data_IF_827818169265
#
_entry.id   IF_827818169265
#
_cell.length_a   1.000
_cell.length_b   1.000
_cell.length_c   1.000
_cell.angle_alpha   90.00
_cell.angle_beta   90.00
_cell.angle_gamma   90.00
#
_symmetry.space_group_name_H-M   'P 1'
#
loop_
_entity.id
_entity.type
_entity.pdbx_description
1 polymer ?
#
# COMPACT_ATOMS: atom_id res chain seq x y z
N UNK A 1 11.82 -13.16 11.53
CA UNK A 1 13.27 -13.00 10.70
C UNK A 1 13.31 -12.01 9.67
N UNK A 2 13.11 -10.54 9.99
CA UNK A 2 13.23 -10.10 8.70
C UNK A 2 14.58 -9.66 8.40
N UNK A 3 14.96 -11.19 7.55
CA UNK A 3 16.68 -10.90 7.17
C UNK A 3 16.60 -11.42 5.32
N UNK A 4 16.23 -10.24 4.53
CA UNK A 4 16.51 -9.94 3.47
C UNK A 4 16.30 -8.96 2.71
N UNK A 5 15.85 -7.63 3.39
CA UNK A 5 15.98 -6.40 2.79
C UNK A 5 17.30 -6.44 2.95
N UNK A 6 18.23 -6.73 2.84
CA UNK A 6 19.66 -5.71 2.69
C UNK A 6 19.55 -4.39 2.41
N UNK A 7 20.00 -3.34 3.05
CA UNK A 7 20.05 -2.16 2.37
C UNK A 7 18.75 -1.45 2.52
N UNK A 8 18.05 -1.13 3.43
CA UNK A 8 17.37 -0.22 3.54
C UNK A 8 17.28 1.07 3.04
N UNK A 9 17.05 1.91 2.06
CA UNK A 9 17.60 2.88 0.85
C UNK A 9 16.72 3.76 2.31
N UNK A 10 17.22 4.57 3.00
CA UNK A 10 17.01 6.10 4.17
C UNK A 10 15.38 6.26 3.24
N UNK A 11 14.37 5.95 3.92
CA UNK A 11 12.68 7.21 4.15
C UNK A 11 11.99 6.54 4.14
N UNK A 12 11.57 5.82 3.22
CA UNK A 12 10.49 5.91 2.56
C UNK A 12 9.54 4.47 1.53
N UNK A 13 9.61 3.29 2.59
CA UNK A 13 9.13 2.11 2.31
C UNK A 13 8.24 1.82 3.15
N UNK A 14 6.86 1.57 2.59
CA UNK A 14 5.54 0.87 3.44
C UNK A 14 5.48 -0.90 2.28
N UNK A 15 5.37 -1.42 2.88
CA UNK A 15 5.80 -3.03 2.82
C UNK A 15 4.37 -3.94 3.43
N UNK A 16 4.27 -4.42 2.17
CA UNK A 16 2.57 -5.58 2.55
C UNK A 16 3.38 -6.52 1.87
N UNK A 17 2.96 -7.57 2.95
CA UNK A 17 3.00 -9.25 1.83
C UNK A 17 1.94 -9.77 2.26
N UNK A 18 1.28 -9.66 0.93
CA UNK A 18 -0.09 -11.04 0.81
C UNK A 18 0.46 -12.39 0.69
N UNK A 19 0.00 -13.35 0.72
CA UNK A 19 0.25 -14.90 0.27
C UNK A 19 -1.21 -15.06 -0.90
N UNK A 20 -0.84 -15.19 -1.97
CA UNK A 20 -1.30 -15.81 -3.36
C UNK A 20 -1.77 -17.59 -2.83
N UNK A 21 -2.93 -17.20 -3.89
CA UNK A 21 -3.83 -18.94 -4.02
C UNK A 21 -2.58 -19.60 -4.10
N UNK A 22 -1.75 -20.01 -4.35
CA UNK A 22 -0.52 -20.96 -4.76
C UNK A 22 0.71 -21.13 -3.49
N UNK A 23 -0.11 -20.29 -2.63
CA UNK A 23 1.28 -19.98 -1.35
C UNK A 23 2.17 -19.25 -0.94
N UNK A 24 2.52 -18.38 -2.41
CA UNK A 24 3.47 -17.64 -2.60
C UNK A 24 3.82 -16.12 -2.29
N UNK A 25 4.38 -16.07 -1.35
CA UNK A 25 4.02 -14.57 -0.72
C UNK A 25 4.78 -13.72 -1.40
N UNK A 26 3.46 -12.54 -1.89
CA UNK A 26 3.87 -11.19 -2.74
C UNK A 26 4.34 -10.26 -2.22
N UNK A 27 5.62 -9.42 -2.07
CA UNK A 27 5.92 -8.24 -1.27
C UNK A 27 4.96 -7.02 -2.16
N UNK A 28 4.57 -5.70 -1.92
CA UNK A 28 4.53 -4.75 -2.02
C UNK A 28 5.27 -3.52 -1.13
N UNK A 29 5.47 -2.78 -1.95
CA UNK A 29 6.72 -1.40 -2.27
C UNK A 29 6.29 -0.39 -2.50
N UNK A 30 5.91 0.63 -2.14
CA UNK A 30 6.08 1.91 -3.14
C UNK A 30 6.89 3.15 -2.58
N UNK A 31 7.86 3.01 -3.92
CA UNK A 31 8.70 4.09 -3.92
C UNK A 31 8.28 5.48 -4.36
N UNK A 32 8.32 6.36 -3.21
CA UNK A 32 7.88 7.52 -3.24
C UNK A 32 8.86 8.55 -4.09
N UNK A 33 10.20 8.57 -4.31
CA UNK A 33 11.26 9.01 -5.45
C UNK A 33 10.94 8.75 -6.48
N UNK A 34 10.32 7.77 -7.09
CA UNK A 34 10.16 7.60 -8.57
C UNK A 34 8.48 7.36 -8.41
N UNK A 35 8.15 7.02 -7.55
CA UNK A 35 6.64 7.36 -7.64
C UNK A 35 6.18 5.86 -8.51
N UNK A 36 6.64 5.24 -8.33
CA UNK A 36 6.32 3.21 -8.54
C UNK A 36 6.10 2.40 -7.15
N UNK A 37 5.11 1.37 -7.33
CA UNK A 37 5.25 0.30 -7.02
C UNK A 37 6.71 -0.36 -7.21
N UNK A 38 7.37 -1.29 -6.11
CA UNK A 38 8.27 -2.30 -6.58
C UNK A 38 7.66 -3.46 -5.92
N UNK A 39 7.39 -4.46 -6.65
CA UNK A 39 6.63 -5.73 -6.50
C UNK A 39 7.59 -6.96 -6.54
N UNK A 40 7.87 -7.76 -5.42
CA UNK A 40 8.24 -9.02 -5.75
C UNK A 40 6.91 -10.26 -5.56
N UNK A 41 6.92 -10.94 -6.90
CA UNK A 41 6.11 -11.78 -6.86
C UNK A 41 6.55 -13.61 -6.03
N UNK A 42 7.88 -13.47 -5.51
CA UNK A 42 8.28 -14.05 -4.52
C UNK A 42 9.30 -13.93 -3.89
N UNK A 43 8.81 -13.79 -2.43
CA UNK A 43 9.74 -13.10 -1.57
C UNK A 43 11.02 -13.99 -1.76
N UNK A 44 11.66 -14.39 -2.00
CA UNK A 44 13.09 -15.72 -2.14
C UNK A 44 13.43 -15.28 -3.57
N UNK A 45 12.90 -14.93 -4.28
CA UNK A 45 13.32 -14.75 -5.71
C UNK A 45 13.54 -12.93 -5.96
N UNK A 46 14.82 -12.96 -6.45
CA UNK A 46 15.45 -11.45 -6.82
C UNK A 46 14.89 -10.48 -7.75
N UNK A 47 13.77 -11.03 -8.16
CA UNK A 47 13.17 -10.61 -9.74
C UNK A 47 11.80 -9.43 -8.87
N UNK A 48 11.98 -8.61 -9.29
CA UNK A 48 11.13 -6.84 -9.36
C UNK A 48 10.44 -6.32 -10.11
N UNK A 49 8.75 -6.35 -10.22
CA UNK A 49 8.20 -6.02 -10.83
C UNK A 49 8.33 -4.06 -10.72
N UNK A 50 8.35 -3.06 -11.17
CA UNK A 50 8.49 -1.78 -11.25
C UNK A 50 7.27 -1.19 -11.89
N UNK A 51 6.58 -0.87 -11.28
CA UNK A 51 4.99 0.16 -11.68
C UNK A 51 5.06 1.36 -11.37
N UNK A 52 4.99 2.11 -12.79
CA UNK A 52 4.56 3.73 -12.77
C UNK A 52 3.08 3.87 -11.80
N UNK A 53 3.43 5.00 -11.00
CA UNK A 53 1.62 5.46 -10.42
C UNK A 53 1.98 6.42 -10.31
N UNK A 54 1.01 7.34 -11.18
CA UNK A 54 0.83 8.61 -11.12
C UNK A 54 -0.19 9.08 -9.86
N UNK A 55 -0.48 10.06 -9.00
CA UNK A 55 -1.89 10.19 -7.89
C UNK A 55 -2.37 10.70 -8.72
N UNK A 56 -2.18 11.26 -9.78
CA UNK A 56 -3.22 11.48 -11.20
C UNK A 56 -4.86 10.42 -11.16
N UNK A 57 -4.48 9.57 -10.51
CA UNK A 57 -4.85 8.47 -10.40
C UNK A 57 -6.23 7.91 -9.73
N UNK A 58 -5.96 9.13 -8.93
CA UNK A 58 -6.63 9.27 -7.45
C UNK A 58 -7.92 10.23 -7.83
N UNK A 59 -9.17 10.21 -7.81
CA UNK A 59 -10.56 10.80 -8.18
C UNK A 59 -10.58 11.99 -7.31
N UNK A 60 -10.53 11.57 -5.80
CA UNK A 60 -11.24 12.22 -4.74
C UNK A 60 -10.26 12.78 -4.03
N UNK A 61 -8.51 12.27 -4.54
CA UNK A 61 -7.61 12.96 -3.63
C UNK A 61 -6.29 13.78 -4.24
N UNK A 62 -7.20 15.41 -3.87
CA UNK A 62 -6.68 16.33 -5.15
C UNK A 62 -5.56 17.05 -4.13
N UNK A 63 -5.14 16.81 -3.37
CA UNK A 63 -3.62 17.57 -2.41
C UNK A 63 -2.57 16.69 -2.47
N UNK A 64 -1.54 17.13 -2.15
CA UNK A 64 -0.21 16.84 -1.64
C UNK A 64 -0.22 15.78 -0.90
N UNK A 65 -0.18 14.12 -1.22
CA UNK A 65 -0.30 12.87 -0.14
C UNK A 65 0.77 12.73 0.43
N UNK A 66 0.65 12.10 1.64
CA UNK A 66 1.81 11.07 2.44
C UNK A 66 1.08 9.69 2.42
N UNK A 67 1.67 8.72 1.80
CA UNK A 67 2.09 7.48 2.38
C UNK A 67 1.69 7.00 3.65
N UNK A 68 0.79 6.09 3.87
CA UNK A 68 1.34 5.79 5.64
C UNK A 68 1.62 4.67 5.37
N UNK A 69 0.19 3.40 4.80
CA UNK A 69 0.73 2.10 4.94
C UNK A 69 0.28 1.67 3.65
N UNK A 70 1.24 0.21 3.40
CA UNK A 70 -0.09 -0.63 2.12
C UNK A 70 0.18 -2.17 3.00
N UNK A 71 -1.09 -2.69 2.56
CA UNK A 71 -1.26 -3.92 3.16
C UNK A 71 -2.02 -5.03 1.89
N UNK A 72 -1.66 -6.26 2.14
CA UNK A 72 -2.08 -6.66 0.82
C UNK A 72 -2.90 -7.54 1.20
N UNK A 73 -4.05 -7.98 0.32
CA UNK A 73 -4.98 -8.63 0.84
C UNK A 73 -4.76 -10.11 0.15
N UNK A 74 -4.68 -10.92 1.53
CA UNK A 74 -4.46 -12.40 1.28
C UNK A 74 -5.20 -13.24 0.14
N UNK A 75 -4.73 -14.10 -1.04
CA UNK A 75 -5.56 -15.07 -1.97
C UNK A 75 -6.16 -13.67 -2.87
N UNK A 76 -5.54 -12.86 -3.19
CA UNK A 76 -5.98 -11.66 -4.01
C UNK A 76 -4.66 -10.78 -4.92
N UNK A 77 -4.62 -10.02 -5.87
CA UNK A 77 -4.29 -8.93 -6.29
C UNK A 77 -4.70 -7.88 -6.06
N UNK A 78 -5.36 -7.57 -4.37
CA UNK A 78 -5.97 -6.67 -3.89
C UNK A 78 -5.19 -6.09 -2.98
N UNK A 79 -4.51 -4.87 -3.03
CA UNK A 79 -3.77 -4.02 -2.39
C UNK A 79 -4.71 -3.22 -1.49
N UNK A 80 -4.21 -2.64 -0.08
CA UNK A 80 -5.13 -1.60 0.89
C UNK A 80 -4.19 -0.86 0.54
N UNK A 81 -4.18 0.51 0.76
CA UNK A 81 -3.07 1.36 0.96
C UNK A 81 -3.89 2.67 1.23
N UNK A 82 -2.76 3.43 2.92
CA UNK A 82 -3.58 4.28 3.69
C UNK A 82 -2.67 5.37 3.56
N UNK A 83 -3.46 6.59 3.05
CA UNK A 83 -2.51 7.70 3.01
C UNK A 83 -3.45 9.03 3.53
N UNK A 84 -2.90 10.15 3.31
CA UNK A 84 -3.01 11.09 4.44
C UNK A 84 -2.73 12.35 3.36
N UNK A 85 -4.17 13.42 3.26
CA UNK A 85 -4.08 14.62 2.52
C UNK A 85 -3.46 15.69 3.19
N UNK A 86 -2.45 16.56 2.93
CA UNK A 86 -1.91 17.59 3.77
C UNK A 86 -2.39 18.66 3.94
N UNK A 87 -3.67 19.38 2.34
CA UNK A 87 -4.23 20.34 2.71
C UNK A 87 -5.75 20.04 3.20
N UNK A 88 -6.52 19.02 3.21
CA UNK A 88 -7.25 18.57 3.55
C UNK A 88 -7.08 18.21 5.44
N UNK A 89 -6.27 17.70 5.78
CA UNK A 89 -5.80 16.46 6.61
C UNK A 89 -6.76 15.80 7.37
N UNK A 90 -6.92 15.17 5.95
CA UNK A 90 -8.28 13.85 5.64
C UNK A 90 -7.24 12.87 5.55
N UNK A 91 -7.60 11.29 6.31
CA UNK A 91 -7.39 10.02 6.29
C UNK A 91 -8.01 9.59 4.72
N UNK A 92 -7.13 8.52 3.64
CA UNK A 92 -7.98 7.89 3.04
C UNK A 92 -7.65 6.56 2.94
N UNK A 93 -8.21 5.24 2.67
CA UNK A 93 -8.42 4.15 2.58
C UNK A 93 -8.28 4.14 1.24
N UNK A 94 -7.17 3.52 0.52
CA UNK A 94 -7.32 3.09 -1.27
C UNK A 94 -7.29 1.57 -1.47
N UNK A 95 -8.16 1.44 -1.97
CA UNK A 95 -8.02 -0.19 -2.47
C UNK A 95 -7.31 -0.07 -4.11
N UNK A 96 -6.65 -0.91 -4.03
CA UNK A 96 -6.08 -1.11 -5.52
C UNK A 96 -5.81 -2.60 -6.10
N UNK A 97 -6.03 -2.55 -7.57
CA UNK A 97 -5.86 -4.26 -7.82
C UNK A 97 -4.04 -4.15 -8.76
N UNK A 98 -3.08 -5.11 -8.59
CA UNK A 98 -2.27 -5.45 -8.83
C UNK A 98 -2.94 -6.15 -10.75
N UNK A 99 -2.83 -5.31 -11.92
CA UNK A 99 -2.94 -5.71 -13.09
C UNK A 99 -1.98 -6.61 -13.74
N UNK A 100 -0.53 -6.98 -13.31
CA UNK A 100 0.51 -7.30 -13.56
C UNK A 100 1.59 -6.41 -13.90
N UNK A 101 0.51 -5.33 -14.90
CA UNK A 101 1.41 -4.11 -15.67
C UNK A 101 1.28 -2.90 -15.11
N UNK A 102 0.21 -2.74 -14.43
CA UNK A 102 -0.40 -1.13 -13.69
C UNK A 102 -1.06 -1.56 -12.57
N UNK A 103 -0.95 -0.45 -11.17
CA UNK A 103 -1.96 -0.99 -10.81
C UNK A 103 -3.36 0.20 -10.58
N UNK A 104 -3.97 -0.44 -10.96
CA UNK A 104 -5.85 0.11 -10.49
C UNK A 104 -6.25 0.62 -9.68
N UNK A 105 -6.61 1.95 -9.32
CA UNK A 105 -7.74 2.96 -7.89
C UNK A 105 -8.93 1.85 -8.53
N UNK A 106 -9.40 1.05 -7.46
CA UNK A 106 -10.83 0.73 -7.42
C UNK A 106 -11.63 1.36 -6.90
N UNK A 107 -11.49 1.77 -5.76
CA UNK A 107 -11.97 2.25 -4.90
C UNK A 107 -11.16 3.28 -3.81
N UNK A 108 -12.21 4.39 -3.65
CA UNK A 108 -11.56 5.61 -2.40
C UNK A 108 -12.32 5.76 -1.24
N UNK A 109 -12.07 5.82 -0.18
CA UNK A 109 -12.85 5.66 1.06
C UNK A 109 -12.32 6.52 1.62
N UNK A 110 -12.80 7.44 2.49
CA UNK A 110 -12.57 8.38 3.13
C UNK A 110 -12.89 8.32 4.27
N UNK A 111 -12.15 8.04 5.35
CA UNK A 111 -11.73 7.84 6.58
C UNK A 111 -12.18 9.14 7.58
N UNK A 112 -13.34 8.94 8.25
CA UNK A 112 -13.27 10.20 9.52
C UNK A 112 -12.23 9.81 10.70
N UNK A 113 -11.07 10.92 10.79
CA UNK A 113 -10.14 10.40 11.89
C UNK A 113 -10.81 11.72 12.82
N UNK A 114 -10.96 11.53 14.14
CA UNK A 114 -10.81 13.44 14.71
C UNK A 114 -9.76 12.79 15.78
N UNK A 115 -8.93 12.12 16.09
CA UNK A 115 -8.15 11.77 17.20
C UNK A 115 -6.94 10.31 16.25
N UNK A 116 -5.64 10.77 16.39
CA UNK A 116 -4.44 9.66 16.26
C UNK A 116 -5.07 8.51 16.47
N UNK A 117 -5.22 8.54 17.96
CA UNK A 117 -5.38 7.00 18.84
C UNK A 117 -6.67 5.63 18.14
N UNK A 118 -7.64 7.18 17.05
CA UNK A 118 -8.34 5.91 16.55
C UNK A 118 -8.28 5.43 15.37
N UNK A 119 -7.27 5.90 14.79
CA UNK A 119 -6.22 4.83 13.85
C UNK A 119 -6.42 3.49 14.52
N UNK A 120 -5.87 3.21 15.53
CA UNK A 120 -5.36 2.18 16.32
C UNK A 120 -6.14 1.24 16.46
N UNK A 121 -7.63 1.91 17.04
CA UNK A 121 -9.33 1.33 17.09
C UNK A 121 -9.80 0.36 16.40
N UNK A 122 -9.46 1.27 15.15
CA UNK A 122 -10.33 1.03 13.83
C UNK A 122 -10.12 -0.31 13.57
N UNK A 123 -8.74 -1.10 13.86
CA UNK A 123 -8.01 -2.22 13.39
C UNK A 123 -8.51 -3.24 14.19
N UNK A 124 -8.86 -2.88 15.64
CA UNK A 124 -8.87 -3.71 17.15
C UNK A 124 -10.47 -4.05 16.50
N UNK A 125 -11.43 -4.60 15.33
CA UNK A 125 -12.28 -5.17 15.57
C UNK A 125 -11.69 -6.86 15.99
N UNK A 126 -11.99 -6.98 17.21
CA UNK A 126 -11.54 -8.32 17.87
C UNK A 126 -12.78 -8.91 17.10
N UNK A 127 -12.47 -10.26 16.53
CA UNK A 127 -13.30 -11.45 15.76
C UNK A 127 -14.56 -11.55 16.87
N UNK A 128 -15.59 -11.19 16.68
CA UNK A 128 -16.62 -12.09 16.78
C UNK A 128 -16.73 -13.33 15.95
#
# INVERSE_FOLDING_TARGET
MCSRMRNGVNGTWQFAVSQSDNGVAKSYVFDMRKSEFVISDDINSNQFRHIPFSSQQLQNISGAIKWLGIIGIDNSDLILVFLFEQRTKKFYLVMMKDEKESMKVIEEHFVYIERIVELTQALIVKGE
#
